data_IF_272333522996
#
_entry.id   IF_272333522996
#
_cell.length_a   1.000
_cell.length_b   1.000
_cell.length_c   1.000
_cell.angle_alpha   90.00
_cell.angle_beta   90.00
_cell.angle_gamma   90.00
#
_symmetry.space_group_name_H-M   'P 1'
#
loop_
_entity.id
_entity.type
_entity.pdbx_description
1 polymer ?
#
# COMPACT_ATOMS: atom_id res chain seq x y z
N UNK A 1 -8.91 -26.48 5.08
CA UNK A 1 -8.38 -26.31 4.00
C UNK A 1 -8.55 -27.82 3.15
N UNK A 2 -9.14 -28.14 1.93
CA UNK A 2 -8.81 -29.28 1.45
C UNK A 2 -8.21 -28.54 0.25
N UNK A 3 -7.27 -30.00 -0.49
CA UNK A 3 -6.45 -29.19 -1.38
C UNK A 3 -7.44 -28.58 -2.90
N UNK A 4 -8.48 -28.89 -2.98
CA UNK A 4 -8.91 -27.57 -4.11
C UNK A 4 -9.11 -26.57 -3.63
N UNK A 5 -9.33 -26.15 -2.33
CA UNK A 5 -9.38 -24.82 -1.77
C UNK A 5 -8.02 -24.04 -1.76
N UNK A 6 -6.75 -24.97 -1.23
CA UNK A 6 -5.49 -24.86 -1.29
C UNK A 6 -4.73 -24.31 -2.75
N UNK A 7 -5.24 -25.10 -4.10
CA UNK A 7 -5.04 -24.36 -5.11
C UNK A 7 -5.78 -23.53 -5.34
N UNK A 8 -6.84 -23.16 -5.34
CA UNK A 8 -7.69 -22.23 -5.52
C UNK A 8 -6.73 -20.52 -4.66
N UNK A 9 -6.11 -20.94 -4.14
CA UNK A 9 -5.39 -19.53 -3.69
C UNK A 9 -3.94 -19.16 -4.43
N UNK A 10 -3.67 -20.09 -5.26
CA UNK A 10 -2.60 -19.97 -6.58
C UNK A 10 -3.43 -18.96 -7.77
N UNK A 11 -3.76 -17.50 -7.68
CA UNK A 11 -4.73 -16.84 -8.56
C UNK A 11 -4.10 -15.40 -8.56
N UNK A 12 -5.10 -14.22 -9.61
CA UNK A 12 -4.24 -13.26 -9.63
C UNK A 12 -4.23 -12.19 -8.50
N UNK A 13 -4.70 -12.95 -7.23
CA UNK A 13 -4.99 -12.13 -6.07
C UNK A 13 -3.06 -12.29 -5.25
N UNK A 14 -2.73 -13.74 -5.21
CA UNK A 14 -1.39 -13.89 -4.96
C UNK A 14 -0.46 -13.76 -5.70
N UNK A 15 -0.34 -13.54 -6.77
CA UNK A 15 0.82 -13.20 -7.57
C UNK A 15 0.47 -11.60 -7.97
N UNK A 16 -0.50 -11.20 -9.20
CA UNK A 16 -0.34 -9.94 -9.29
C UNK A 16 -0.64 -8.98 -8.34
N UNK A 17 -2.02 -8.98 -7.56
CA UNK A 17 -2.00 -8.19 -6.59
C UNK A 17 -0.86 -7.63 -6.04
N UNK A 18 -0.65 -9.06 -5.45
CA UNK A 18 0.33 -8.65 -4.32
C UNK A 18 2.01 -8.08 -4.70
N UNK A 19 2.21 -8.51 -6.15
CA UNK A 19 3.65 -7.80 -6.62
C UNK A 19 3.13 -6.41 -6.48
N UNK A 20 2.12 -6.13 -7.14
CA UNK A 20 1.98 -4.42 -6.92
C UNK A 20 1.78 -4.01 -6.30
N UNK A 21 1.28 -4.47 -4.53
CA UNK A 21 1.22 -3.80 -3.69
C UNK A 21 2.65 -3.60 -2.86
N UNK A 22 3.68 -4.84 -2.95
CA UNK A 22 4.71 -4.82 -2.74
C UNK A 22 5.96 -3.92 -3.23
N UNK A 23 5.55 -3.42 -4.39
CA UNK A 23 6.38 -2.63 -5.41
C UNK A 23 6.21 -1.60 -5.00
N UNK A 24 4.40 -1.10 -4.72
CA UNK A 24 4.09 0.39 -4.24
C UNK A 24 4.83 0.39 -2.90
N UNK A 25 4.86 -0.15 -2.06
CA UNK A 25 5.64 0.00 -1.00
C UNK A 25 6.86 -0.16 -0.76
N UNK A 26 7.80 -0.82 -1.73
CA UNK A 26 9.15 -0.50 -2.03
C UNK A 26 9.53 1.12 -2.92
N UNK A 27 8.31 1.38 -3.40
CA UNK A 27 8.72 2.88 -3.59
C UNK A 27 8.60 3.89 -2.43
N UNK A 28 7.83 3.67 -1.54
CA UNK A 28 7.36 4.40 -0.31
C UNK A 28 8.70 4.16 0.48
N UNK A 29 9.06 3.23 0.47
CA UNK A 29 10.66 2.77 1.99
C UNK A 29 11.61 3.00 1.04
N UNK A 30 11.75 2.92 -0.29
CA UNK A 30 12.88 3.33 -0.79
C UNK A 30 14.06 2.12 -0.72
N UNK A 31 14.54 1.98 -2.14
CA UNK A 31 15.38 0.69 -2.45
C UNK A 31 16.35 0.47 -1.39
N UNK A 32 17.21 1.15 -0.31
CA UNK A 32 18.09 0.61 0.11
C UNK A 32 17.25 0.03 1.17
N UNK A 33 16.80 1.05 2.15
CA UNK A 33 16.01 0.55 3.55
C UNK A 33 15.29 -0.74 2.95
N UNK A 34 14.72 -0.81 1.73
CA UNK A 34 13.88 -2.30 1.74
C UNK A 34 14.71 -3.47 1.21
N UNK A 35 15.78 -2.99 0.71
CA UNK A 35 16.38 -4.32 0.33
C UNK A 35 17.28 -4.54 1.88
N UNK A 36 17.61 -3.67 2.87
CA UNK A 36 18.26 -4.04 3.99
C UNK A 36 17.12 -5.06 4.71
N UNK A 37 15.83 -4.66 5.07
CA UNK A 37 15.15 -5.26 5.75
C UNK A 37 14.76 -6.55 4.81
N UNK A 38 14.43 -6.85 3.74
CA UNK A 38 14.08 -7.98 3.13
C UNK A 38 15.29 -8.80 3.50
N UNK A 39 16.77 -8.58 3.85
CA UNK A 39 17.84 -9.14 3.85
C UNK A 39 17.68 -9.57 5.76
N UNK A 40 16.94 -8.48 6.19
CA UNK A 40 17.10 -8.94 7.38
C UNK A 40 16.24 -10.00 8.03
N UNK A 41 14.75 -9.78 6.97
CA UNK A 41 13.80 -10.74 7.33
C UNK A 41 14.06 -12.44 6.73
N UNK A 42 15.09 -12.79 5.81
CA UNK A 42 15.30 -13.98 5.71
C UNK A 42 16.51 -14.59 6.36
N UNK A 43 17.29 -13.85 6.77
CA UNK A 43 18.04 -14.00 8.00
C UNK A 43 17.26 -14.44 9.03
N UNK A 44 16.76 -13.94 9.71
CA UNK A 44 15.77 -13.85 11.17
C UNK A 44 14.50 -15.56 10.35
N UNK A 45 13.85 -15.41 9.42
CA UNK A 45 12.99 -16.57 9.27
C UNK A 45 13.87 -17.66 8.30
N UNK A 46 15.04 -17.82 8.64
CA UNK A 46 16.48 -19.14 7.59
C UNK A 46 15.60 -20.35 8.21
N UNK A 47 15.24 -21.27 7.22
CA UNK A 47 14.94 -22.80 7.51
C UNK A 47 13.46 -22.82 8.01
N UNK A 48 12.77 -21.64 8.47
CA UNK A 48 11.67 -21.85 9.10
C UNK A 48 10.57 -21.43 8.38
N UNK A 49 9.32 -21.23 8.78
CA UNK A 49 8.06 -20.40 8.32
C UNK A 49 8.08 -19.06 8.47
N UNK A 50 7.26 -18.58 7.64
CA UNK A 50 6.46 -17.00 8.25
C UNK A 50 5.14 -16.86 7.69
N UNK A 51 4.93 -15.39 8.71
CA UNK A 51 3.59 -15.35 8.04
C UNK A 51 3.73 -13.60 8.01
N UNK A 52 2.81 -13.37 7.77
CA UNK A 52 3.06 -11.73 6.96
C UNK A 52 3.78 -10.57 8.52
N UNK A 53 2.82 -10.65 9.43
CA UNK A 53 3.77 -9.93 10.66
C UNK A 53 5.46 -10.08 10.61
N UNK A 54 5.96 -11.20 10.14
CA UNK A 54 7.38 -11.14 10.10
C UNK A 54 7.82 -10.15 9.10
N UNK A 55 7.29 -10.07 8.19
CA UNK A 55 7.97 -8.96 6.90
C UNK A 55 7.28 -7.65 7.35
N UNK A 56 6.47 -7.07 8.20
CA UNK A 56 5.96 -6.14 8.66
C UNK A 56 7.15 -5.55 9.74
N UNK A 57 7.59 -6.42 10.79
CA UNK A 57 8.69 -5.90 11.41
C UNK A 57 9.79 -5.30 11.47
N UNK A 58 9.84 -6.22 10.08
CA UNK A 58 11.75 -5.82 9.22
C UNK A 58 11.85 -4.93 8.38
N UNK A 59 10.21 -4.75 7.52
CA UNK A 59 9.70 -3.23 7.12
C UNK A 59 10.04 -2.00 7.97
N UNK A 60 9.40 -2.41 9.11
CA UNK A 60 8.94 -0.92 10.17
C UNK A 60 10.80 -0.72 11.03
N UNK A 61 11.64 -1.71 10.84
CA UNK A 61 12.83 -1.28 11.86
C UNK A 61 13.74 -0.96 11.09
N UNK A 62 13.19 -1.01 9.51
CA UNK A 62 14.46 -0.32 8.09
C UNK A 62 14.18 0.92 8.09
N UNK A 63 13.22 1.39 8.98
CA UNK A 63 12.94 3.28 8.51
C UNK A 63 12.55 3.68 9.72
N UNK A 64 12.68 2.94 11.02
CA UNK A 64 12.28 3.72 12.71
C UNK A 64 12.97 5.05 12.82
N UNK A 65 14.06 5.39 11.99
CA UNK A 65 14.52 6.99 12.41
C UNK A 65 14.27 7.83 10.80
N UNK A 66 13.67 7.07 10.69
CA UNK A 66 12.73 7.81 8.73
C UNK A 66 11.01 8.60 8.54
N UNK A 67 10.95 9.78 8.93
CA UNK A 67 9.32 10.12 8.29
C UNK A 67 9.25 10.01 7.27
N UNK A 68 8.72 8.67 7.20
CA UNK A 68 8.12 7.95 5.62
C UNK A 68 7.01 7.72 5.77
N UNK A 69 6.49 7.56 6.86
CA UNK A 69 4.86 6.71 6.55
C UNK A 69 3.79 8.27 7.24
N UNK A 70 2.72 8.21 7.33
CA UNK A 70 1.76 8.90 7.80
C UNK A 70 1.54 8.66 9.30
N UNK A 71 1.77 9.78 10.26
CA UNK A 71 1.47 9.39 11.72
C UNK A 71 -0.01 9.49 12.00
N UNK A 72 -0.53 8.44 12.82
CA UNK A 72 0.31 7.47 13.78
C UNK A 72 0.59 5.78 13.07
N UNK A 73 0.61 5.72 11.98
CA UNK A 73 0.37 4.61 11.06
C UNK A 73 1.95 3.61 11.46
N UNK A 74 1.57 2.40 11.44
CA UNK A 74 2.88 1.63 11.15
C UNK A 74 2.95 1.36 10.02
N UNK A 75 3.88 0.21 9.46
CA UNK A 75 4.21 -0.26 8.26
C UNK A 75 2.67 -1.76 8.14
N UNK A 76 2.78 -2.32 9.33
CA UNK A 76 1.81 -3.38 9.18
C UNK A 76 0.46 -2.67 9.19
N UNK A 77 0.11 -1.01 9.99
CA UNK A 77 -1.31 -0.79 9.84
C UNK A 77 -1.36 -0.44 7.95
N UNK A 78 -0.47 0.07 7.70
CA UNK A 78 -0.42 0.03 5.98
C UNK A 78 -1.13 -0.59 5.53
N UNK A 79 -0.04 -1.77 5.24
CA UNK A 79 0.19 -3.11 4.26
C UNK A 79 -1.22 -3.76 4.86
N UNK A 80 -1.78 -3.77 5.96
CA UNK A 80 -3.16 -4.44 6.56
C UNK A 80 -4.27 -3.49 5.67
N UNK A 81 -4.57 -2.68 5.33
CA UNK A 81 -4.97 -1.89 4.71
C UNK A 81 -5.44 -2.12 3.06
N UNK A 82 -4.40 -2.95 2.76
CA UNK A 82 -4.38 -3.72 1.35
C UNK A 82 -4.10 -4.78 1.03
N UNK A 83 -3.90 -5.80 1.98
CA UNK A 83 -3.77 -7.18 2.34
C UNK A 83 -4.92 -7.76 2.94
N UNK A 84 -5.79 -6.98 3.38
CA UNK A 84 -7.21 -7.40 4.67
C UNK A 84 -8.18 -7.34 3.91
N UNK A 85 -8.35 -6.57 2.78
CA UNK A 85 -9.70 -5.99 2.10
C UNK A 85 -9.38 -6.43 0.49
N UNK A 86 -10.50 -6.79 0.22
CA UNK A 86 -10.90 -7.58 -0.95
C UNK A 86 -10.64 -6.14 -1.88
N UNK A 87 -10.73 -6.33 -3.25
CA UNK A 87 -10.46 -5.15 -4.22
C UNK A 87 -9.00 -4.33 -3.97
N UNK A 88 -9.45 -2.79 -4.74
CA UNK A 88 -8.42 -2.41 -4.23
C UNK A 88 -9.38 -0.68 -4.69
N UNK A 89 -8.82 0.40 -4.25
CA UNK A 89 -9.55 1.49 -4.11
C UNK A 89 -9.20 2.41 -6.01
N UNK A 90 -10.08 2.82 -6.07
CA UNK A 90 -10.51 4.04 -7.38
C UNK A 90 -9.98 5.74 -6.24
N UNK A 91 -8.84 6.28 -6.47
CA UNK A 91 -8.75 7.94 -5.62
C UNK A 91 -9.76 8.53 -6.76
N UNK A 92 -10.90 9.58 -5.95
CA UNK A 92 -11.26 10.77 -7.15
C UNK A 92 -10.34 11.78 -6.89
N UNK A 93 -10.06 12.45 -7.66
CA UNK A 93 -9.83 13.75 -7.84
C UNK A 93 -10.83 14.99 -8.49
N UNK A 94 -11.08 15.44 -7.31
CA UNK A 94 -12.16 17.04 -7.74
C UNK A 94 -11.25 18.51 -7.47
N UNK A 95 -11.15 18.83 -8.83
CA UNK A 95 -10.21 20.37 -8.59
C UNK A 95 -11.31 21.55 -8.63
N UNK A 96 -10.90 22.05 -8.19
CA UNK A 96 -11.78 23.81 -7.90
C UNK A 96 -10.62 24.55 -8.05
N UNK A 97 -10.94 25.10 -9.98
CA UNK A 97 -10.33 26.31 -10.28
C UNK A 97 -10.32 27.05 -9.85
N UNK A 98 -11.31 27.79 -9.11
CA UNK A 98 -11.50 29.23 -9.00
C UNK A 98 -10.54 29.32 -7.35
N UNK A 99 -10.37 28.14 -6.41
CA UNK A 99 -9.57 28.33 -5.31
C UNK A 99 -8.53 27.64 -5.94
N UNK A 100 -8.06 27.05 -6.61
CA UNK A 100 -6.71 26.61 -6.98
C UNK A 100 -6.69 24.74 -6.09
N UNK A 101 -7.43 24.66 -5.73
CA UNK A 101 -7.40 23.35 -4.31
C UNK A 101 -8.00 21.83 -5.16
N UNK A 102 -8.08 20.96 -4.40
CA UNK A 102 -8.17 19.45 -5.41
C UNK A 102 -8.43 18.48 -3.46
N UNK A 103 -10.17 18.44 -4.39
CA UNK A 103 -10.46 17.40 -3.40
C UNK A 103 -10.13 16.19 -3.60
N UNK A 104 -9.39 15.08 -2.68
CA UNK A 104 -9.17 13.68 -2.92
C UNK A 104 -10.18 12.90 -1.95
N UNK A 105 -11.30 11.48 -2.39
CA UNK A 105 -11.69 11.23 -2.01
C UNK A 105 -11.25 9.50 -2.21
N UNK A 106 -11.60 8.46 -1.64
CA UNK A 106 -11.42 7.18 -2.02
C UNK A 106 -12.55 6.53 -1.94
N UNK A 107 -12.98 5.45 -2.90
CA UNK A 107 -13.98 4.93 -2.66
C UNK A 107 -13.22 2.88 -3.10
N UNK A 108 -13.93 1.94 -3.25
CA UNK A 108 -13.87 0.71 -3.77
C UNK A 108 -13.63 0.58 -5.48
N UNK A 109 -12.91 0.50 -6.16
CA UNK A 109 -13.56 0.23 -7.56
C UNK A 109 -14.22 -1.27 -7.70
N UNK A 110 -14.99 -1.03 -8.38
CA UNK A 110 -15.68 -2.06 -9.52
C UNK A 110 -15.92 -1.73 -10.79
N UNK A 111 -15.61 -2.95 -11.77
CA UNK A 111 -15.71 -2.13 -13.08
C UNK A 111 -17.14 -1.86 -13.91
N UNK A 112 -18.20 -2.70 -12.53
CA UNK A 112 -19.59 -2.82 -13.09
C UNK A 112 -20.55 -1.93 -12.76
N UNK A 113 -19.95 -1.61 -11.01
CA UNK A 113 -21.14 -0.98 -9.96
C UNK A 113 -20.70 -0.32 -9.10
N UNK A 114 -21.01 0.47 -7.84
CA UNK A 114 -20.38 1.49 -7.16
C UNK A 114 -21.11 0.77 -5.85
N UNK A 115 -20.51 0.18 -4.99
CA UNK A 115 -21.04 -0.46 -3.41
C UNK A 115 -20.11 0.47 -2.35
N UNK A 116 -21.03 0.84 -1.68
CA UNK A 116 -20.44 1.37 -0.09
C UNK A 116 -19.58 0.12 0.39
N UNK A 117 -18.42 0.71 1.12
CA UNK A 117 -17.58 0.37 1.41
C UNK A 117 -16.61 1.47 2.90
N UNK A 118 -16.54 0.81 4.46
CA UNK A 118 -16.08 1.37 5.06
C UNK A 118 -14.40 1.08 5.46
N UNK A 119 -14.09 -0.11 4.65
CA UNK A 119 -12.87 0.11 4.44
C UNK A 119 -12.03 1.28 3.90
N UNK A 120 -10.61 1.70 4.39
CA UNK A 120 -9.99 2.80 4.28
C UNK A 120 -8.88 1.83 3.56
N UNK A 121 -8.61 2.16 2.66
CA UNK A 121 -6.99 2.32 1.96
C UNK A 121 -5.85 3.34 2.28
N UNK A 122 -4.84 3.32 3.30
CA UNK A 122 -3.92 4.22 3.01
C UNK A 122 -3.21 4.28 1.88
N UNK A 123 -3.41 5.15 1.33
CA UNK A 123 -3.23 5.58 -0.35
C UNK A 123 -1.80 6.16 -0.29
N UNK A 124 -0.49 5.81 -0.28
CA UNK A 124 0.44 6.94 -0.98
C UNK A 124 0.22 7.62 -2.24
N UNK A 125 -0.03 8.40 -2.48
CA UNK A 125 0.02 8.99 -3.79
C UNK A 125 1.16 10.09 -4.32
N UNK A 126 1.21 10.60 -5.46
CA UNK A 126 1.94 12.23 -5.56
C UNK A 126 1.40 12.56 -6.79
N UNK A 127 1.39 13.78 -7.26
CA UNK A 127 1.29 14.23 -8.95
C UNK A 127 1.79 15.10 -9.28
N UNK A 128 1.48 15.03 -10.74
CA UNK A 128 2.69 16.02 -11.68
C UNK A 128 1.46 17.31 -12.14
N UNK A 129 2.05 18.32 -12.39
CA UNK A 129 1.15 19.59 -12.78
C UNK A 129 1.69 19.77 -14.28
N UNK A 130 1.41 20.47 -14.84
CA UNK A 130 1.64 21.38 -16.36
C UNK A 130 3.08 22.07 -16.12
N UNK A 131 3.10 22.59 -15.01
CA UNK A 131 4.53 23.42 -14.88
C UNK A 131 5.61 22.61 -14.28
N UNK A 132 5.23 21.92 -13.76
CA UNK A 132 6.40 20.62 -12.79
C UNK A 132 7.01 19.75 -13.08
N UNK A 133 8.11 19.87 -13.73
CA UNK A 133 8.51 18.96 -14.68
C UNK A 133 9.28 17.10 -13.98
N UNK A 134 9.39 17.64 -12.32
CA UNK A 134 9.48 16.25 -11.34
C UNK A 134 7.86 16.09 -10.39
N UNK A 135 7.78 15.19 -10.22
CA UNK A 135 6.42 14.55 -9.53
C UNK A 135 6.89 14.89 -8.21
N UNK A 136 5.72 15.52 -7.57
CA UNK A 136 5.94 15.96 -5.78
C UNK A 136 5.58 15.15 -5.22
N UNK A 137 6.63 15.46 -3.87
CA UNK A 137 6.74 14.53 -2.77
C UNK A 137 5.61 13.44 -2.58
N UNK A 138 5.55 12.31 -2.00
CA UNK A 138 4.97 11.30 -1.60
C UNK A 138 4.10 12.13 -0.84
N UNK A 139 3.19 11.72 -0.63
CA UNK A 139 1.81 12.45 0.20
C UNK A 139 0.85 11.15 0.27
N UNK A 140 0.11 10.96 1.71
CA UNK A 140 -0.48 9.54 2.02
C UNK A 140 -2.38 10.46 2.16
N UNK A 141 -3.09 9.35 1.55
CA UNK A 141 -4.70 9.66 1.65
C UNK A 141 -5.16 8.41 3.06
N UNK A 142 -5.02 8.92 3.94
CA UNK A 142 -5.73 7.56 5.08
C UNK A 142 -6.94 8.16 5.80
N UNK A 143 -7.97 8.67 4.88
CA UNK A 143 -9.42 9.19 5.42
C UNK A 143 -9.82 8.84 4.29
N UNK A 144 -11.98 8.50 4.36
CA UNK A 144 -12.53 8.53 3.75
C UNK A 144 -13.21 9.72 3.54
N UNK A 145 -13.91 10.30 2.63
CA UNK A 145 -14.02 11.82 1.95
C UNK A 145 -16.25 11.67 2.53
#
# INVERSE_FOLDING_TARGET
>A
ATPSEISGLFDRVAYEKSGSVLNMFRQVIGDENWKAALKSYLLKRKLSSAKPEDLYVELQAAIQDQNLLPEPFTVEQLMKSWTDAPGYPVLNVRRVYKTGEAILSQDRFLADKRLPVDHIWHIPYNFVNRGARSGDQLRWLSTKA
#
